data_IF_467110978032
#
_entry.id   IF_467110978032
#
_cell.length_a   1.000
_cell.length_b   1.000
_cell.length_c   1.000
_cell.angle_alpha   90.00
_cell.angle_beta   90.00
_cell.angle_gamma   90.00
#
_symmetry.space_group_name_H-M   'P 1'
#
loop_
_entity.id
_entity.type
_entity.pdbx_description
1 polymer ?
#
# COMPACT_ATOMS: atom_id res chain seq x y z
N UNK A 1 20.65 15.43 -9.55
CA UNK A 1 19.15 14.48 -9.77
C UNK A 1 19.14 12.99 -9.16
N UNK A 2 18.37 13.31 -8.30
CA UNK A 2 17.81 11.76 -7.77
C UNK A 2 17.00 11.56 -8.90
N UNK A 3 17.19 9.69 -9.45
CA UNK A 3 16.65 8.96 -10.71
C UNK A 3 15.43 8.49 -9.11
N UNK A 4 14.23 9.07 -9.87
CA UNK A 4 12.51 8.16 -9.27
C UNK A 4 12.63 7.33 -9.37
N UNK A 5 12.30 5.97 -8.16
CA UNK A 5 12.58 4.76 -8.08
C UNK A 5 11.29 4.33 -8.97
N UNK A 6 10.00 4.79 -9.45
CA UNK A 6 9.19 4.48 -10.25
C UNK A 6 9.33 5.76 -11.58
N UNK A 7 9.72 5.42 -12.20
CA UNK A 7 9.64 5.87 -13.69
C UNK A 7 7.93 6.51 -13.99
N UNK A 8 7.31 8.22 -14.38
CA UNK A 8 5.97 7.79 -15.21
C UNK A 8 5.38 7.02 -15.67
N UNK A 9 6.25 6.41 -17.36
CA UNK A 9 6.11 5.81 -18.41
C UNK A 9 5.84 4.46 -17.52
N UNK A 10 6.24 3.72 -16.69
CA UNK A 10 6.15 2.69 -15.74
C UNK A 10 4.84 2.75 -15.20
N UNK A 11 4.80 3.82 -14.20
CA UNK A 11 3.05 3.75 -13.19
C UNK A 11 2.43 3.81 -14.59
N UNK A 12 2.46 4.50 -15.44
CA UNK A 12 1.46 4.67 -16.51
C UNK A 12 0.61 3.25 -16.96
N UNK A 13 1.49 2.35 -17.12
CA UNK A 13 0.78 0.66 -17.50
C UNK A 13 -0.11 0.59 -16.48
N UNK A 14 -0.20 0.79 -15.36
CA UNK A 14 -0.67 0.01 -14.67
C UNK A 14 -2.53 1.14 -14.40
N UNK A 15 -2.43 2.13 -14.83
CA UNK A 15 -3.80 2.66 -15.50
C UNK A 15 -5.38 2.92 -15.84
N UNK A 16 -4.58 1.37 -16.46
CA UNK A 16 -6.68 0.56 -16.92
C UNK A 16 -7.42 0.41 -15.27
N UNK A 17 -8.43 1.17 -16.28
CA UNK A 17 -9.89 1.48 -15.09
C UNK A 17 -10.41 0.33 -14.46
N UNK A 18 -9.97 0.65 -12.61
CA UNK A 18 -10.61 -0.83 -12.26
C UNK A 18 -12.02 -0.98 -12.14
N UNK A 19 -12.52 -2.32 -12.33
CA UNK A 19 -13.67 -2.48 -12.57
C UNK A 19 -14.42 -2.92 -10.88
N UNK A 20 -14.87 -1.94 -10.05
CA UNK A 20 -14.40 -2.37 -8.53
C UNK A 20 -15.86 -3.86 -8.28
N UNK A 21 -16.92 -3.96 -8.92
CA UNK A 21 -17.59 -4.81 -9.12
C UNK A 21 -17.34 -6.29 -9.25
N UNK A 22 -16.41 -6.39 -9.86
CA UNK A 22 -15.45 -7.83 -10.32
C UNK A 22 -14.51 -8.14 -9.31
N UNK A 23 -14.56 -6.89 -8.00
CA UNK A 23 -13.05 -7.41 -7.03
C UNK A 23 -14.04 -7.64 -5.86
N UNK A 24 -15.85 -8.17 -5.89
CA UNK A 24 -16.69 -8.38 -4.43
C UNK A 24 -16.29 -9.49 -4.54
N UNK A 25 -16.06 -9.90 -3.68
CA UNK A 25 -15.81 -11.62 -2.71
C UNK A 25 -14.68 -12.47 -2.90
N UNK A 26 -13.80 -11.24 -3.82
CA UNK A 26 -12.52 -12.01 -4.21
C UNK A 26 -11.41 -12.21 -3.23
N UNK A 27 -10.60 -13.00 -2.50
CA UNK A 27 -9.59 -12.91 -1.69
C UNK A 27 -8.71 -12.10 -2.11
N UNK A 28 -8.08 -10.88 -1.05
CA UNK A 28 -7.08 -9.75 -1.17
C UNK A 28 -6.30 -9.57 0.03
N UNK A 29 -5.35 -9.56 0.32
CA UNK A 29 -4.18 -9.45 1.34
C UNK A 29 -4.00 -7.13 1.66
N UNK A 30 -3.59 -6.81 2.38
CA UNK A 30 -3.48 -5.65 2.57
C UNK A 30 -2.40 -5.28 3.26
N UNK A 31 -2.05 -3.90 3.27
CA UNK A 31 -0.99 -3.02 4.19
C UNK A 31 -1.83 -2.29 4.83
N UNK A 32 -1.33 -2.04 6.48
CA UNK A 32 -1.72 -0.75 7.03
C UNK A 32 -0.50 0.15 7.71
N UNK A 33 -0.32 1.39 7.04
CA UNK A 33 0.82 1.90 7.47
C UNK A 33 0.15 3.08 8.15
N UNK A 34 0.05 3.11 9.76
CA UNK A 34 -0.28 3.74 10.40
C UNK A 34 0.08 5.40 10.93
N UNK A 35 -0.38 6.63 10.78
CA UNK A 35 0.33 7.54 11.17
C UNK A 35 0.63 7.67 12.60
N UNK A 36 1.38 8.66 13.40
CA UNK A 36 1.81 8.23 14.69
C UNK A 36 0.92 9.82 15.40
N UNK A 37 -0.02 10.81 14.47
CA UNK A 37 -0.84 11.58 15.14
C UNK A 37 -1.41 12.36 13.79
N UNK A 38 -0.76 12.67 12.68
CA UNK A 38 -0.90 13.56 11.68
C UNK A 38 -0.49 13.74 10.29
N UNK A 39 0.31 12.71 9.88
CA UNK A 39 0.83 11.97 8.61
C UNK A 39 -0.14 11.30 8.21
N UNK A 40 -0.08 11.11 6.76
CA UNK A 40 -1.35 9.93 6.14
C UNK A 40 -1.41 8.81 6.59
N UNK A 41 -2.75 8.35 7.08
CA UNK A 41 -2.43 6.88 6.97
C UNK A 41 -3.07 6.43 5.83
N UNK A 42 -2.48 5.06 5.78
CA UNK A 42 -2.61 4.68 4.26
C UNK A 42 -2.86 2.58 4.53
N UNK A 43 -4.41 2.72 3.96
CA UNK A 43 -4.82 1.03 3.70
C UNK A 43 -4.83 1.15 2.28
N UNK A 44 -4.07 -0.14 2.14
CA UNK A 44 -3.79 -0.57 0.11
C UNK A 44 -3.92 -2.50 0.60
N UNK A 45 -5.39 -2.25 -0.20
CA UNK A 45 -5.59 -4.12 -1.27
C UNK A 45 -4.62 -4.14 -2.05
N UNK A 46 -4.48 -5.41 -2.03
CA UNK A 46 -3.53 -6.06 -3.10
C UNK A 46 -4.51 -7.61 -3.59
N UNK A 47 -5.04 -7.17 -4.91
CA UNK A 47 -5.76 -8.67 -5.16
C UNK A 47 -4.64 -9.45 -6.16
N UNK A 48 -4.36 -10.50 -5.75
CA UNK A 48 -3.37 -11.17 -6.47
C UNK A 48 -4.54 -12.00 -7.83
N UNK A 49 -3.71 -12.31 -8.63
CA UNK A 49 -4.35 -12.38 -10.27
C UNK A 49 -4.72 -13.79 -9.86
N UNK A 50 -6.08 -13.69 -10.60
CA UNK A 50 -6.76 -15.72 -10.60
C UNK A 50 -5.99 -16.17 -11.97
N UNK A 51 -5.56 -16.05 -12.58
CA UNK A 51 -5.16 -16.80 -13.94
C UNK A 51 -3.27 -15.88 -14.47
N UNK A 52 -2.60 -16.09 -14.87
CA UNK A 52 -0.87 -16.22 -15.11
C UNK A 52 -1.20 -14.75 -16.29
N UNK A 53 -2.63 -14.43 -16.88
CA UNK A 53 -2.49 -13.13 -17.73
C UNK A 53 -3.06 -11.94 -16.71
N UNK A 54 -3.63 -12.41 -15.80
CA UNK A 54 -4.34 -11.38 -15.22
C UNK A 54 -3.25 -10.41 -14.21
N UNK A 55 -3.72 -9.04 -13.85
CA UNK A 55 -2.76 -8.29 -13.10
C UNK A 55 -3.20 -8.40 -11.91
N UNK A 56 -2.12 -8.20 -11.03
CA UNK A 56 -2.39 -7.82 -9.37
C UNK A 56 -3.37 -6.68 -9.58
N UNK A 57 -3.98 -6.33 -8.73
CA UNK A 57 -4.93 -4.90 -8.98
C UNK A 57 -5.01 -4.49 -7.12
N UNK A 58 -5.04 -3.62 -7.46
CA UNK A 58 -4.68 -2.33 -6.13
C UNK A 58 -5.39 -1.68 -6.05
N UNK A 59 -5.91 -1.43 -4.57
CA UNK A 59 -7.14 -0.15 -4.00
C UNK A 59 -6.53 0.30 -3.17
N UNK A 60 -5.76 1.68 -3.50
CA UNK A 60 -4.87 2.30 -2.12
C UNK A 60 -6.62 3.54 -1.55
N UNK A 61 -6.09 3.66 -0.05
CA UNK A 61 -7.33 4.39 0.83
C UNK A 61 -6.61 5.35 1.04
N UNK A 62 -6.62 6.78 1.51
CA UNK A 62 -5.61 7.51 2.21
C UNK A 62 -6.51 8.13 3.07
N UNK A 63 -6.32 8.60 4.06
CA UNK A 63 -6.97 9.35 5.45
C UNK A 63 -5.98 10.33 6.06
N UNK A 64 -6.77 11.99 5.87
CA UNK A 64 -5.72 12.91 7.15
C UNK A 64 -6.97 13.13 7.95
N UNK A 65 -6.24 13.91 9.13
CA UNK A 65 -7.09 14.53 9.87
C UNK A 65 -7.65 15.90 9.34
N UNK A 66 -9.07 16.49 9.13
CA UNK A 66 -9.78 17.43 8.75
C UNK A 66 -9.04 18.97 8.62
N UNK A 67 -9.05 19.22 10.30
CA UNK A 67 -8.49 20.49 10.66
C UNK A 67 -7.14 20.70 10.25
N UNK A 68 -6.18 19.64 9.60
CA UNK A 68 -4.53 19.97 9.36
C UNK A 68 -4.50 19.65 8.05
N UNK A 69 -5.61 19.59 6.99
CA UNK A 69 -5.38 19.79 5.66
C UNK A 69 -4.99 21.12 4.92
N UNK A 70 -5.63 22.29 5.41
CA UNK A 70 -5.32 23.86 4.80
C UNK A 70 -3.73 23.89 4.79
N UNK A 71 -3.32 23.73 6.36
CA UNK A 71 -1.86 23.78 6.71
C UNK A 71 -1.10 22.93 5.78
N UNK A 72 -1.33 21.33 5.95
CA UNK A 72 -0.49 20.67 4.85
C UNK A 72 -0.24 20.89 3.57
N UNK A 73 -1.32 21.53 2.77
CA UNK A 73 -1.57 21.85 1.23
C UNK A 73 -0.13 23.26 1.46
N UNK A 74 0.29 23.97 2.20
CA UNK A 74 1.03 24.72 2.75
C UNK A 74 2.38 24.36 2.61
N UNK A 75 2.42 23.74 3.66
CA UNK A 75 3.60 22.98 3.91
C UNK A 75 4.12 21.96 2.91
N UNK A 76 3.76 21.33 2.81
CA UNK A 76 3.72 20.37 1.67
C UNK A 76 3.91 20.96 0.32
N UNK A 77 3.33 21.57 -0.03
CA UNK A 77 3.36 22.00 -1.32
C UNK A 77 2.48 21.21 -2.36
N UNK A 78 1.44 19.97 -1.50
CA UNK A 78 0.40 19.16 -2.25
C UNK A 78 -0.51 19.65 -2.07
N UNK A 79 -1.53 19.18 -2.86
CA UNK A 79 -2.78 19.79 -3.45
C UNK A 79 -3.86 18.87 -2.58
N UNK A 80 -3.74 18.47 -1.18
CA UNK A 80 -4.58 17.95 -0.51
C UNK A 80 -5.79 17.49 -0.24
N UNK A 81 -6.51 18.86 -0.72
CA UNK A 81 -7.85 19.61 -0.62
C UNK A 81 -8.30 19.21 -2.05
N UNK A 82 -7.70 19.58 -3.17
CA UNK A 82 -8.34 19.16 -4.69
C UNK A 82 -8.27 17.21 -4.70
N UNK A 83 -7.73 16.46 -4.18
CA UNK A 83 -7.78 14.96 -4.01
C UNK A 83 -8.82 14.36 -3.06
N UNK A 84 -8.82 15.08 -1.62
CA UNK A 84 -9.88 15.14 -0.97
C UNK A 84 -12.15 15.19 -1.64
N UNK A 85 -11.62 16.35 -2.45
CA UNK A 85 -12.85 16.76 -2.67
C UNK A 85 -13.04 15.68 -4.56
N UNK A 86 -12.09 15.32 -4.71
CA UNK A 86 -12.06 14.06 -5.72
C UNK A 86 -12.53 13.04 -5.21
N UNK A 87 -12.09 12.60 -3.95
CA UNK A 87 -12.69 11.24 -3.68
C UNK A 87 -11.23 10.06 -3.47
N UNK A 88 -10.48 11.06 -3.64
CA UNK A 88 -8.94 10.50 -3.60
C UNK A 88 -8.37 10.24 -1.87
N UNK A 89 -8.52 10.85 -1.10
CA UNK A 89 -8.31 11.64 0.18
C UNK A 89 -9.91 11.11 1.10
N UNK A 90 -9.73 10.62 2.00
CA UNK A 90 -10.73 11.02 3.02
C UNK A 90 -10.18 11.80 4.28
N UNK A 91 -10.94 12.55 4.53
CA UNK A 91 -10.64 12.90 5.85
C UNK A 91 -11.32 12.59 7.06
N UNK A 92 -10.96 12.65 8.52
CA UNK A 92 -11.92 12.18 9.94
C UNK A 92 -11.75 13.91 10.49
N UNK A 93 -12.85 13.91 11.04
CA UNK A 93 -13.20 14.67 11.90
C UNK A 93 -12.15 15.24 13.08
N UNK A 94 -11.45 16.45 12.90
CA UNK A 94 -10.55 16.94 14.56
C UNK A 94 -9.12 16.84 13.97
N UNK A 95 -8.41 17.30 14.70
CA UNK A 95 -6.75 17.24 14.53
C UNK A 95 -5.74 16.16 14.43
N UNK A 96 -6.46 15.02 14.66
CA UNK A 96 -5.63 13.62 14.86
C UNK A 96 -6.76 12.98 13.35
N UNK A 97 -5.66 11.68 12.91
CA UNK A 97 -6.66 10.94 12.58
C UNK A 97 -8.00 10.16 13.62
N UNK A 98 -8.85 10.20 12.98
CA UNK A 98 -9.46 9.39 14.03
C UNK A 98 -9.97 7.67 13.83
N UNK A 99 -9.13 6.79 14.56
CA UNK A 99 -8.82 5.42 14.46
C UNK A 99 -9.99 4.60 14.19
N UNK A 100 -11.38 4.94 15.05
CA UNK A 100 -12.51 3.92 14.64
C UNK A 100 -13.39 4.51 13.29
N UNK A 101 -13.00 5.45 12.89
CA UNK A 101 -13.50 5.59 11.49
C UNK A 101 -12.69 4.33 10.16
N UNK A 102 -11.42 4.63 10.64
CA UNK A 102 -10.70 3.67 9.55
C UNK A 102 -11.26 2.37 10.00
N UNK A 103 -11.33 2.01 11.27
CA UNK A 103 -11.84 0.43 11.54
C UNK A 103 -12.52 0.07 11.37
N UNK A 104 -13.66 0.94 11.35
CA UNK A 104 -15.47 1.09 10.71
C UNK A 104 -15.36 0.79 9.09
N UNK A 105 -14.10 1.44 8.57
CA UNK A 105 -13.92 1.73 6.98
C UNK A 105 -13.48 0.08 6.44
N UNK A 106 -12.34 -0.38 7.55
CA UNK A 106 -11.61 -1.89 7.15
C UNK A 106 -12.69 -2.89 7.41
N UNK A 107 -13.72 -2.66 8.37
CA UNK A 107 -14.76 -3.64 8.42
C UNK A 107 -16.06 -3.41 7.33
N UNK A 108 -16.32 -2.44 7.01
CA UNK A 108 -16.82 -2.64 5.96
C UNK A 108 -16.29 -3.30 4.63
N UNK A 109 -15.26 -2.88 4.38
CA UNK A 109 -14.33 -3.73 3.28
C UNK A 109 -14.14 -4.85 3.00
N UNK A 110 -14.21 -5.58 4.63
CA UNK A 110 -13.97 -7.06 4.70
C UNK A 110 -15.04 -7.65 4.67
N UNK A 111 -16.17 -6.79 4.66
CA UNK A 111 -17.74 -7.42 4.14
C UNK A 111 -18.25 -8.04 2.73
N UNK A 112 -17.27 -6.79 1.95
CA UNK A 112 -17.31 -6.35 0.18
C UNK A 112 -16.32 -7.97 -0.25
N UNK A 113 -15.47 -7.84 0.44
CA UNK A 113 -14.53 -8.31 0.07
C UNK A 113 -13.30 -9.00 0.63
N UNK A 114 -12.74 -10.50 0.56
CA UNK A 114 -12.18 -11.70 1.41
C UNK A 114 -11.05 -10.98 1.66
N UNK A 115 -10.48 -10.13 2.86
CA UNK A 115 -9.63 -9.72 3.27
C UNK A 115 -8.88 -10.68 4.20
N UNK A 116 -7.63 -11.51 3.33
CA UNK A 116 -7.06 -12.93 4.33
C UNK A 116 -6.24 -12.67 5.48
N UNK A 117 -5.02 -11.34 4.87
CA UNK A 117 -4.38 -10.79 6.18
C UNK A 117 -3.93 -9.38 5.94
N UNK A 118 -3.87 -8.62 7.22
CA UNK A 118 -3.43 -7.02 7.25
C UNK A 118 -2.09 -7.12 7.81
N UNK A 119 -1.06 -6.49 6.64
CA UNK A 119 -0.14 -6.73 7.59
C UNK A 119 0.08 -5.14 8.36
N UNK A 120 1.08 -4.95 8.71
CA UNK A 120 1.05 -3.92 9.36
C UNK A 120 2.21 -3.20 10.45
N UNK A 121 3.27 -1.59 10.82
CA UNK A 121 4.17 -2.03 11.38
C UNK A 121 4.01 -2.76 12.58
N UNK A 122 5.05 -3.55 12.76
CA UNK A 122 4.93 -3.91 14.83
C UNK A 122 5.22 -2.89 15.55
N UNK A 123 5.92 -1.89 15.28
CA UNK A 123 5.80 -0.58 16.23
C UNK A 123 4.73 0.10 16.62
N UNK A 124 3.52 0.27 15.74
CA UNK A 124 2.54 1.10 15.58
C UNK A 124 1.22 0.50 15.98
N UNK A 125 0.59 1.63 16.81
CA UNK A 125 -1.00 1.25 16.91
C UNK A 125 -1.42 -0.13 17.68
N UNK A 126 -0.92 -0.83 19.02
CA UNK A 126 -1.42 -1.97 19.35
C UNK A 126 -3.26 -2.24 19.62
N UNK A 127 -3.74 -0.42 19.98
CA UNK A 127 -4.95 -0.65 20.23
C UNK A 127 -6.01 -1.10 19.32
N UNK A 128 -5.49 -0.28 18.00
CA UNK A 128 -6.23 -0.60 16.66
C UNK A 128 -6.40 -1.95 16.23
N UNK A 129 -4.95 -2.25 16.23
CA UNK A 129 -4.64 -4.07 15.84
C UNK A 129 -5.43 -4.51 17.02
N UNK A 130 -5.71 -4.95 17.82
CA UNK A 130 -6.27 -5.58 18.83
C UNK A 130 -7.75 -5.28 18.60
N UNK A 131 -8.61 -4.07 18.67
CA UNK A 131 -9.80 -3.74 17.91
C UNK A 131 -10.35 -4.62 16.19
N UNK A 132 -9.13 -4.53 15.56
CA UNK A 132 -9.38 -5.36 14.26
C UNK A 132 -9.64 -6.75 14.16
N UNK A 133 -8.25 -7.29 15.25
CA UNK A 133 -8.70 -8.78 15.11
C UNK A 133 -9.79 -9.14 15.95
N UNK A 134 -10.13 -8.41 17.11
CA UNK A 134 -11.32 -8.79 17.66
C UNK A 134 -12.72 -8.96 16.63
N UNK A 135 -12.26 -8.25 15.88
CA UNK A 135 -13.57 -7.98 14.23
C UNK A 135 -13.28 -9.13 13.53
N UNK A 136 -12.28 -10.03 14.11
CA UNK A 136 -12.08 -11.45 13.20
C UNK A 136 -11.25 -10.81 12.19
N UNK A 137 -10.22 -10.13 12.12
CA UNK A 137 -9.21 -9.80 10.74
C UNK A 137 -8.15 -10.86 11.25
N UNK A 138 -7.17 -10.76 10.46
CA UNK A 138 -5.85 -11.65 10.67
C UNK A 138 -4.76 -10.62 10.38
N UNK A 139 -4.07 -9.94 11.40
CA UNK A 139 -3.67 -8.49 11.72
C UNK A 139 -2.02 -9.37 11.68
N UNK A 140 -1.01 -9.04 10.71
CA UNK A 140 0.27 -9.75 10.63
C UNK A 140 1.59 -8.27 11.11
N UNK A 141 2.08 -8.50 12.17
CA UNK A 141 3.18 -7.79 12.16
C UNK A 141 4.17 -7.71 11.06
N UNK A 142 4.28 -6.32 11.05
CA UNK A 142 5.58 -6.24 9.37
C UNK A 142 6.77 -5.70 10.09
N UNK A 143 7.65 -6.12 9.89
CA UNK A 143 8.93 -5.35 9.41
C UNK A 143 9.48 -3.51 8.53
N UNK A 144 9.42 -2.79 9.16
CA UNK A 144 9.93 -1.81 7.88
C UNK A 144 11.65 -1.71 7.94
N UNK A 145 11.97 -2.73 8.39
CA UNK A 145 13.55 -2.81 8.33
C UNK A 145 14.06 -3.57 6.71
N UNK A 146 15.62 -3.56 6.76
CA UNK A 146 16.14 -4.01 5.38
C UNK A 146 15.73 -5.82 4.82
N UNK A 147 15.48 -6.55 6.10
CA UNK A 147 15.54 -7.57 5.90
C UNK A 147 14.00 -8.30 5.44
N UNK A 148 13.25 -7.46 5.69
CA UNK A 148 11.68 -7.32 5.64
C UNK A 148 11.03 -7.06 4.15
N UNK A 149 11.11 -5.54 4.13
CA UNK A 149 10.51 -4.71 2.95
C UNK A 149 11.61 -5.22 1.67
N UNK A 150 12.74 -5.83 1.89
CA UNK A 150 13.50 -6.02 0.42
C UNK A 150 12.89 -6.89 -0.05
N UNK A 151 12.58 -8.09 -0.15
CA UNK A 151 12.08 -8.44 -0.99
C UNK A 151 10.67 -8.49 -1.53
N UNK A 152 9.96 -7.69 -0.69
CA UNK A 152 8.77 -7.30 -1.84
C UNK A 152 8.74 -6.04 -2.08
N UNK A 153 9.58 -4.99 -1.94
CA UNK A 153 10.32 -4.31 -2.75
C UNK A 153 10.68 -4.53 -4.07
N UNK A 154 11.75 -5.50 -4.32
CA UNK A 154 11.86 -5.74 -5.55
C UNK A 154 11.18 -6.36 -6.50
N UNK A 155 10.37 -6.93 -5.63
CA UNK A 155 8.90 -7.92 -6.32
C UNK A 155 7.78 -6.87 -7.22
N UNK A 156 7.66 -5.94 -6.06
CA UNK A 156 6.78 -4.49 -6.53
C UNK A 156 7.72 -3.98 -7.87
N UNK A 157 8.57 -3.31 -7.13
CA UNK A 157 9.35 -3.21 -8.95
C UNK A 157 9.40 -3.98 -9.97
N UNK A 158 9.83 -5.48 -9.92
CA UNK A 158 9.52 -6.19 -11.33
C UNK A 158 8.49 -6.00 -11.62
N UNK A 159 7.31 -6.23 -10.96
CA UNK A 159 5.97 -6.19 -11.50
C UNK A 159 5.52 -4.83 -12.32
N UNK A 160 5.77 -4.01 -11.71
CA UNK A 160 5.53 -2.32 -12.33
C UNK A 160 6.18 -2.42 -13.46
N UNK A 161 7.14 -2.76 -13.43
CA UNK A 161 8.31 -2.54 -14.41
C UNK A 161 7.63 -3.39 -15.90
N UNK A 162 7.08 -4.87 -15.53
CA UNK A 162 6.10 -5.47 -16.59
C UNK A 162 5.37 -4.97 -16.97
N UNK A 163 4.47 -4.37 -15.95
CA UNK A 163 3.17 -3.94 -16.29
C UNK A 163 1.85 -4.76 -15.34
N UNK A 164 2.00 -5.77 -14.92
CA UNK A 164 1.48 -6.36 -14.09
C UNK A 164 0.59 -5.95 -12.24
N UNK A 165 1.24 -4.42 -12.73
CA UNK A 165 0.04 -4.11 -11.57
C UNK A 165 -1.05 -3.27 -11.72
N UNK A 166 -2.25 -3.55 -11.51
CA UNK A 166 -3.65 -2.15 -12.08
C UNK A 166 -3.71 -1.24 -10.96
N UNK A 167 -3.26 -0.32 -10.65
CA UNK A 167 -3.92 0.28 -9.87
C UNK A 167 -4.48 2.05 -10.21
N UNK A 168 -5.49 1.71 -11.67
CA UNK A 168 -6.13 2.63 -11.91
C UNK A 168 -5.80 4.09 -12.18
N UNK A 169 -4.54 4.65 -11.95
CA UNK A 169 -3.82 5.79 -12.02
C UNK A 169 -4.38 6.43 -10.54
N UNK A 170 -4.30 6.05 -9.84
CA UNK A 170 -4.58 6.97 -8.34
C UNK A 170 -3.58 7.59 -8.33
N UNK A 171 -4.13 8.71 -8.29
CA UNK A 171 -3.09 10.00 -8.07
C UNK A 171 -2.11 10.47 -6.98
N UNK A 172 -3.00 10.21 -5.87
CA UNK A 172 -1.87 10.16 -4.03
C UNK A 172 -0.83 8.83 -4.49
N UNK A 173 -1.06 7.63 -5.48
CA UNK A 173 0.03 6.61 -5.02
C UNK A 173 0.91 7.02 -6.18
N UNK A 174 0.23 7.37 -7.27
CA UNK A 174 1.50 8.10 -8.26
C UNK A 174 2.33 8.98 -7.53
N UNK A 175 1.93 10.31 -6.78
CA UNK A 175 2.95 11.22 -6.24
C UNK A 175 4.00 10.31 -5.38
N UNK A 176 3.40 9.89 -4.37
CA UNK A 176 4.05 8.93 -3.44
C UNK A 176 4.87 7.92 -3.91
N UNK A 177 4.57 7.20 -5.14
CA UNK A 177 5.86 6.56 -6.00
C UNK A 177 7.01 7.57 -6.27
N UNK A 178 6.41 8.66 -7.04
CA UNK A 178 7.36 9.67 -7.80
C UNK A 178 8.15 10.13 -6.50
N UNK A 179 7.94 10.04 -5.05
CA UNK A 179 8.90 10.34 -3.60
C UNK A 179 9.70 9.59 -3.21
N UNK A 180 9.84 7.72 -3.71
CA UNK A 180 10.58 6.62 -3.85
C UNK A 180 11.53 7.28 -3.89
N UNK A 181 12.57 7.10 -3.11
CA UNK A 181 13.81 6.66 -3.29
C UNK A 181 14.23 4.66 -2.62
N UNK A 182 15.30 4.50 -3.37
CA UNK A 182 15.67 3.37 -2.78
C UNK A 182 17.03 3.55 -2.02
N UNK A 183 17.35 3.11 -0.85
CA UNK A 183 18.01 2.88 -0.35
C UNK A 183 18.63 1.55 -0.12
N UNK A 184 19.80 1.24 -0.57
CA UNK A 184 20.80 0.29 0.13
C UNK A 184 21.73 -0.19 1.02
N UNK A 185 21.48 -1.18 1.33
CA UNK A 185 22.67 -1.39 2.83
C UNK A 185 23.98 -2.08 2.06
N UNK A 186 24.84 -2.32 2.63
CA UNK A 186 26.16 -3.17 2.34
C UNK A 186 25.87 -5.03 1.64
N UNK A 187 24.75 -5.46 2.11
CA UNK A 187 24.63 -6.88 1.90
C UNK A 187 23.97 -7.13 0.09
N UNK A 188 23.72 -5.62 -0.43
CA UNK A 188 22.67 -5.09 -1.29
C UNK A 188 20.94 -5.58 -1.27
N UNK A 189 20.69 -5.36 0.17
CA UNK A 189 18.65 -5.29 0.49
C UNK A 189 18.54 -3.86 0.01
N UNK A 190 17.56 -3.79 -0.59
CA UNK A 190 16.30 -2.26 -0.46
C UNK A 190 15.63 -2.65 0.99
N UNK A 191 15.52 -0.93 0.34
CA UNK A 191 14.28 -0.47 1.33
C UNK A 191 13.56 1.00 1.02
N UNK A 192 12.39 1.10 0.33
CA UNK A 192 11.76 2.64 0.04
C UNK A 192 12.49 3.36 1.23
N UNK A 193 12.10 4.30 0.88
CA UNK A 193 12.57 5.88 1.74
C UNK A 193 12.06 7.23 1.00
N UNK A 194 12.46 8.60 1.92
CA UNK A 194 12.25 9.55 1.01
C UNK A 194 13.30 10.40 1.23
N UNK A 195 13.34 11.34 0.36
CA UNK A 195 14.72 12.31 0.36
C UNK A 195 14.53 13.39 1.65
N UNK A 196 13.39 13.68 1.54
CA UNK A 196 12.86 14.61 2.33
C UNK A 196 11.70 14.48 3.50
N UNK A 197 12.03 14.90 4.71
CA UNK A 197 10.81 14.63 5.41
C UNK A 197 9.17 15.04 5.38
N UNK A 198 9.23 16.33 4.62
CA UNK A 198 8.27 16.43 3.89
C UNK A 198 7.43 15.69 2.79
N UNK A 199 8.26 14.91 2.08
CA UNK A 199 7.72 13.80 1.20
C UNK A 199 6.92 12.76 2.09
N UNK A 200 5.91 12.10 1.47
CA UNK A 200 5.43 10.84 1.65
C UNK A 200 5.61 9.74 0.83
N UNK A 201 5.85 8.53 1.23
CA UNK A 201 5.56 6.99 1.18
C UNK A 201 4.61 6.11 1.86
N UNK A 202 3.54 6.71 2.35
CA UNK A 202 2.89 5.59 3.19
C UNK A 202 2.34 4.77 2.20
N UNK A 203 1.33 5.25 0.85
CA UNK A 203 0.57 4.26 0.62
C UNK A 203 1.88 3.35 -0.30
N UNK A 204 3.13 3.70 -0.49
CA UNK A 204 4.20 2.29 -1.27
C UNK A 204 4.55 1.52 -0.27
N UNK A 205 4.23 1.80 1.21
CA UNK A 205 4.91 1.03 2.32
C UNK A 205 3.93 0.57 2.67
N UNK A 206 2.66 0.61 2.26
CA UNK A 206 1.97 0.05 2.85
C UNK A 206 1.17 -1.09 1.61
N UNK A 207 1.61 -0.80 0.23
CA UNK A 207 1.48 -1.23 -0.86
C UNK A 207 2.23 -2.38 -0.38
N UNK A 208 3.87 -2.36 -0.63
CA UNK A 208 5.06 -3.36 -0.04
C UNK A 208 4.20 -4.31 0.56
N UNK A 209 3.70 -3.94 1.61
CA UNK A 209 3.56 -4.68 3.33
C UNK A 209 2.30 -6.01 2.86
N UNK A 210 1.24 -5.27 2.20
CA UNK A 210 0.09 -6.09 1.42
C UNK A 210 0.83 -6.84 0.74
N UNK A 211 1.46 -6.51 -0.26
CA UNK A 211 2.11 -7.66 -1.24
C UNK A 211 2.56 -8.77 -0.73
N UNK A 212 3.95 -8.40 0.16
CA UNK A 212 4.26 -9.68 0.73
C UNK A 212 3.47 -10.61 1.70
N UNK A 213 2.15 -9.94 1.88
CA UNK A 213 1.41 -11.20 2.27
C UNK A 213 0.63 -12.35 1.09
N UNK A 214 0.28 -11.42 -0.20
CA UNK A 214 0.11 -11.72 -0.99
C UNK A 214 1.01 -13.48 -1.16
N UNK A 215 2.73 -13.08 -1.76
CA UNK A 215 3.61 -13.41 -2.62
C UNK A 215 3.70 -14.68 -1.68
N UNK A 216 3.51 -14.73 -0.07
CA UNK A 216 3.62 -15.70 0.61
C UNK A 216 2.71 -16.75 0.81
N UNK A 217 1.33 -16.69 0.52
CA UNK A 217 -0.01 -17.19 0.49
C UNK A 217 0.42 -18.08 -1.03
N UNK A 218 0.71 -17.37 -1.97
CA UNK A 218 0.66 -17.62 -3.34
C UNK A 218 2.20 -19.01 -3.71
N UNK A 219 2.86 -18.81 -2.47
CA UNK A 219 4.01 -19.85 -2.09
C UNK A 219 3.25 -20.91 -1.58
N UNK A 220 1.93 -21.19 -0.48
CA UNK A 220 2.05 -21.90 0.41
C UNK A 220 1.07 -22.93 -0.11
N UNK A 221 0.13 -22.01 -1.14
CA UNK A 221 -0.93 -23.10 -1.70
C UNK A 221 -0.92 -23.78 -2.81
N UNK A 222 0.62 -24.09 -3.12
CA UNK A 222 1.04 -24.56 -4.09
C UNK A 222 1.03 -23.22 -5.34
N UNK A 223 2.67 -23.29 -5.96
CA UNK A 223 2.53 -22.34 -6.87
C UNK A 223 2.22 -22.97 -8.45
N UNK A 224 1.78 -21.86 -9.15
CA UNK A 224 1.63 -21.86 -10.54
C UNK A 224 3.38 -21.70 -10.74
N UNK A 225 3.87 -21.47 -10.11
CA UNK A 225 5.45 -21.43 -10.53
C UNK A 225 6.31 -21.98 -10.27
N UNK A 226 5.67 -23.65 -9.54
CA UNK A 226 6.77 -24.67 -9.30
C UNK A 226 7.10 -24.85 -10.65
N UNK A 227 6.32 -25.11 -11.69
CA UNK A 227 6.85 -25.34 -13.19
C UNK A 227 8.12 -24.36 -13.79
N UNK A 228 8.50 -23.65 -13.06
CA UNK A 228 9.87 -22.84 -13.80
C UNK A 228 10.86 -22.62 -12.10
N UNK A 229 11.83 -23.74 -12.58
CA UNK A 229 13.08 -23.76 -11.66
C UNK A 229 13.92 -22.45 -11.37
N UNK A 230 14.20 -22.62 -9.64
CA UNK A 230 14.55 -21.76 -9.27
C UNK A 230 15.72 -21.36 -10.32
N UNK A 231 16.14 -19.86 -10.71
CA UNK A 231 16.82 -19.14 -11.23
C UNK A 231 17.37 -18.76 -9.96
N UNK A 232 18.84 -19.06 -9.32
CA UNK A 232 19.58 -18.78 -9.14
C UNK A 232 20.86 -18.04 -9.96
N UNK A 233 21.09 -17.02 -9.23
CA UNK A 233 21.81 -16.43 -9.94
C UNK A 233 23.30 -16.12 -8.93
#
# INVERSE_FOLDING_TARGET
SSVAWIPEHVYAKGNDPIQYENLKGRSCYAGLDLSSTSDITAFVLVFPPRFEEENYIVLPFFWLPEDTLELRCRRDHVLYDVWERQGYIKTTEGNVVHYGFIEKFIEDLSEIYHIKEIAYDRWNATQMVQNLEGMGLTMVPFGQGYKDMSPPSKELYKLMMEGKIQHGGHPVLKWMGQNVVMRQDPAGNIKPDKEKSVEKIDGIVALIMGLDRCIRHQTDEGSVYDERGILSF
#
